data_IF_958570562663
#
_entry.id   IF_958570562663
#
_cell.length_a   1.000
_cell.length_b   1.000
_cell.length_c   1.000
_cell.angle_alpha   90.00
_cell.angle_beta   90.00
_cell.angle_gamma   90.00
#
_symmetry.space_group_name_H-M   'P 1'
#
loop_
_entity.id
_entity.type
_entity.pdbx_description
1 polymer ?
#
# COMPACT_ATOMS: atom_id res chain seq x y z
N UNK A 1 6.80 -50.19 -37.04
CA UNK A 1 6.17 -50.17 -35.66
C UNK A 1 5.04 -49.24 -35.85
N UNK A 2 3.94 -49.70 -35.36
CA UNK A 2 3.16 -48.74 -35.38
C UNK A 2 2.86 -47.96 -34.06
N UNK A 3 3.00 -46.63 -34.14
CA UNK A 3 2.87 -45.99 -32.35
C UNK A 3 1.57 -45.71 -31.62
N UNK A 4 1.40 -45.98 -30.43
CA UNK A 4 0.10 -45.99 -29.82
C UNK A 4 -1.02 -44.99 -30.42
N UNK A 5 -1.92 -45.28 -30.78
CA UNK A 5 -3.17 -44.84 -31.78
C UNK A 5 -3.73 -43.98 -30.73
N UNK A 6 -3.60 -43.83 -29.09
CA UNK A 6 -4.38 -43.15 -28.35
C UNK A 6 -3.47 -41.61 -27.99
N UNK A 7 -2.06 -41.61 -28.79
CA UNK A 7 -1.67 -40.02 -28.37
C UNK A 7 -2.27 -39.52 -29.62
N UNK A 8 -3.13 -40.24 -30.59
CA UNK A 8 -3.84 -39.31 -31.61
C UNK A 8 -4.99 -38.41 -30.71
N UNK A 9 -5.75 -38.92 -30.21
CA UNK A 9 -6.53 -38.59 -29.30
C UNK A 9 -6.72 -37.40 -28.25
N UNK A 10 -6.97 -36.75 -28.40
CA UNK A 10 -7.41 -35.51 -27.69
C UNK A 10 -7.23 -35.40 -26.30
N UNK A 11 -8.64 -36.40 -25.69
CA UNK A 11 -8.59 -36.67 -24.43
C UNK A 11 -7.49 -37.52 -23.73
N UNK A 12 -6.38 -38.18 -24.80
CA UNK A 12 -5.09 -38.95 -23.47
C UNK A 12 -4.40 -38.17 -22.62
N UNK A 13 -4.03 -38.80 -21.63
CA UNK A 13 -2.88 -37.96 -20.51
C UNK A 13 -1.74 -37.75 -20.93
N UNK A 14 -1.11 -38.93 -21.76
CA UNK A 14 -0.11 -38.93 -22.33
C UNK A 14 0.79 -37.72 -23.16
N UNK A 15 -0.38 -36.79 -23.55
CA UNK A 15 0.42 -35.85 -24.08
C UNK A 15 0.37 -34.78 -23.81
N UNK A 16 1.74 -34.15 -24.50
CA UNK A 16 2.27 -32.94 -23.09
C UNK A 16 1.22 -32.37 -23.12
N UNK A 17 0.76 -31.49 -24.20
CA UNK A 17 -0.47 -30.35 -23.88
C UNK A 17 -1.75 -30.93 -22.82
N UNK A 18 -1.98 -31.66 -22.41
CA UNK A 18 -2.77 -32.13 -21.95
C UNK A 18 -2.07 -32.16 -20.52
N UNK A 19 -0.81 -32.85 -20.78
CA UNK A 19 0.04 -32.52 -19.14
C UNK A 19 0.29 -31.39 -18.49
N UNK A 20 0.38 -30.69 -19.54
CA UNK A 20 0.77 -28.94 -19.40
C UNK A 20 -0.29 -28.30 -18.54
N UNK A 21 -1.71 -28.74 -19.07
CA UNK A 21 -2.66 -28.18 -18.44
C UNK A 21 -3.38 -28.82 -17.28
N UNK A 22 -2.94 -29.77 -16.83
CA UNK A 22 -3.02 -30.37 -15.82
C UNK A 22 -1.54 -29.96 -14.57
N UNK A 23 -0.11 -29.72 -15.15
CA UNK A 23 0.68 -28.58 -14.38
C UNK A 23 0.51 -27.41 -14.12
N UNK A 24 -0.19 -26.79 -15.10
CA UNK A 24 -0.79 -25.21 -14.40
C UNK A 24 -1.71 -25.36 -13.71
N UNK A 25 -2.35 -26.29 -13.74
CA UNK A 25 -3.83 -26.23 -12.61
C UNK A 25 -3.40 -26.57 -11.52
N UNK A 26 -2.12 -27.80 -11.19
CA UNK A 26 -1.97 -27.68 -9.84
C UNK A 26 -0.91 -26.75 -9.67
N UNK A 27 -0.30 -26.23 -10.37
CA UNK A 27 0.72 -24.77 -9.72
C UNK A 27 0.01 -24.05 -9.27
N UNK A 28 -1.60 -23.73 -10.21
CA UNK A 28 -2.40 -22.36 -9.76
C UNK A 28 -3.26 -23.29 -8.22
N UNK A 29 -3.17 -24.17 -7.90
CA UNK A 29 -4.11 -24.94 -6.40
C UNK A 29 -3.15 -24.92 -5.76
N UNK A 30 -1.57 -24.97 -5.68
CA UNK A 30 -0.54 -24.92 -4.63
C UNK A 30 -0.76 -23.58 -4.45
N UNK A 31 -0.26 -22.27 -5.39
CA UNK A 31 -0.40 -20.84 -4.95
C UNK A 31 -1.63 -20.87 -4.35
N UNK A 32 -2.52 -20.89 -4.59
CA UNK A 32 -4.09 -20.54 -3.71
C UNK A 32 -3.76 -21.17 -2.42
N UNK A 33 -3.48 -22.45 -2.25
CA UNK A 33 -2.85 -23.25 -1.07
C UNK A 33 -2.37 -22.44 0.01
N UNK A 34 -0.82 -21.72 -1.04
CA UNK A 34 -0.45 -20.88 0.07
C UNK A 34 -0.67 -20.16 0.47
N UNK A 35 -1.52 -19.22 -0.27
CA UNK A 35 -2.06 -17.92 0.27
C UNK A 35 -3.50 -18.33 1.43
N UNK A 36 -4.17 -19.45 1.50
CA UNK A 36 -4.57 -19.53 2.03
C UNK A 36 -3.99 -20.05 3.23
N UNK A 37 -2.88 -20.78 3.66
CA UNK A 37 -2.11 -20.55 4.87
C UNK A 37 -1.65 -20.02 5.24
N UNK A 38 -1.10 -18.79 4.53
CA UNK A 38 -0.68 -17.46 5.22
C UNK A 38 -1.90 -16.91 5.64
N UNK A 39 -2.83 -16.95 5.64
CA UNK A 39 -3.89 -16.01 5.86
C UNK A 39 -4.54 -16.92 6.82
N UNK A 40 -4.64 -18.14 7.28
CA UNK A 40 -4.82 -19.43 8.29
C UNK A 40 -3.79 -18.52 9.84
N UNK A 41 -2.63 -18.38 9.19
CA UNK A 41 -1.43 -18.30 9.82
C UNK A 41 -1.45 -17.04 10.80
N UNK A 42 -1.56 -16.16 10.13
CA UNK A 42 -2.49 -14.94 10.10
C UNK A 42 -3.34 -14.30 11.30
N UNK A 43 -4.25 -15.40 11.15
CA UNK A 43 -5.88 -15.49 12.03
C UNK A 43 -5.17 -16.24 13.22
N UNK A 44 -3.95 -17.09 13.15
CA UNK A 44 -3.90 -17.84 14.17
C UNK A 44 -2.86 -16.44 15.39
N UNK A 45 -2.25 -15.96 14.60
CA UNK A 45 -1.60 -14.97 15.31
C UNK A 45 -2.34 -14.14 15.55
N UNK A 46 -2.69 -12.92 15.05
CA UNK A 46 -4.04 -12.03 15.54
C UNK A 46 -4.94 -13.35 16.99
N UNK A 47 -5.49 -14.42 16.90
CA UNK A 47 -6.21 -14.82 17.83
C UNK A 47 -5.26 -15.05 19.30
N UNK A 48 -4.03 -15.52 19.05
CA UNK A 48 -2.82 -15.33 19.77
C UNK A 48 -2.94 -14.18 20.36
N UNK A 49 -2.64 -12.69 20.03
CA UNK A 49 -2.59 -11.88 20.62
C UNK A 49 -3.57 -11.36 21.59
N UNK A 50 -4.86 -12.00 20.65
CA UNK A 50 -6.08 -11.33 21.27
C UNK A 50 -6.27 -12.24 22.76
N UNK A 51 -5.36 -13.15 22.77
CA UNK A 51 -5.81 -14.23 24.13
C UNK A 51 -5.05 -13.44 24.98
N UNK A 52 -3.60 -13.04 24.43
CA UNK A 52 -2.59 -12.29 25.66
C UNK A 52 -3.06 -11.25 26.16
N UNK A 53 -3.82 -10.35 25.52
CA UNK A 53 -4.34 -9.07 25.71
C UNK A 53 -5.80 -9.60 26.48
N UNK A 54 -6.30 -10.76 26.06
CA UNK A 54 -7.29 -10.57 27.08
C UNK A 54 -7.03 -11.47 28.26
N UNK A 55 -5.81 -12.15 28.58
CA UNK A 55 -5.50 -12.77 29.89
C UNK A 55 -4.37 -11.21 30.51
N UNK A 56 -4.29 -10.63 30.06
CA UNK A 56 -3.07 -9.23 30.46
C UNK A 56 -4.51 -8.43 31.46
N UNK A 57 -5.48 -8.28 30.52
CA UNK A 57 -6.70 -7.71 30.79
C UNK A 57 -7.37 -8.92 32.33
N UNK A 58 -7.44 -9.41 32.46
CA UNK A 58 -8.32 -10.46 33.23
C UNK A 58 -6.66 -10.90 34.59
N UNK A 59 -5.62 -10.13 34.36
CA UNK A 59 -4.71 -10.32 35.79
C UNK A 59 -4.49 -9.09 36.17
N UNK A 60 -5.40 -7.60 35.52
CA UNK A 60 -5.35 -6.54 35.99
C UNK A 60 -4.06 -5.84 36.44
N UNK A 61 -2.76 -6.48 35.94
CA UNK A 61 -1.75 -5.48 36.07
C UNK A 61 -1.14 -4.66 35.17
N UNK A 62 -2.14 -4.25 34.40
CA UNK A 62 -2.01 -3.24 33.25
C UNK A 62 -3.28 -2.49 33.18
N UNK A 63 -3.48 -1.28 33.83
CA UNK A 63 -4.32 -0.29 33.63
C UNK A 63 -4.94 -0.08 32.49
N UNK A 64 -4.37 -0.20 31.52
CA UNK A 64 -4.23 0.05 29.69
C UNK A 64 -5.27 -0.67 29.57
N UNK A 65 -6.12 -1.42 29.97
CA UNK A 65 -6.77 -2.50 29.69
C UNK A 65 -8.59 -2.66 28.79
N UNK A 66 -8.43 -1.06 29.30
CA UNK A 66 -10.33 -0.58 28.30
C UNK A 66 -10.49 -0.13 27.41
N UNK A 67 -8.93 0.01 26.63
CA UNK A 67 -9.47 0.60 24.90
C UNK A 67 -9.63 -0.75 24.00
N UNK A 68 -10.83 -0.89 23.29
CA UNK A 68 -11.44 -1.82 22.73
C UNK A 68 -10.37 -2.20 21.72
N UNK A 69 -9.48 -3.00 21.08
CA UNK A 69 -8.33 -3.27 20.33
C UNK A 69 -8.71 -2.48 19.06
N UNK A 70 -9.87 -3.17 18.26
CA UNK A 70 -10.36 -2.37 17.26
C UNK A 70 -10.41 -0.90 17.08
N UNK A 71 -10.20 -0.02 18.09
CA UNK A 71 -10.66 1.20 18.30
C UNK A 71 -9.13 1.80 18.94
N UNK A 72 -8.40 1.22 19.03
CA UNK A 72 -7.04 1.32 19.32
C UNK A 72 -6.00 2.01 18.49
N UNK A 73 -6.30 1.78 17.22
CA UNK A 73 -5.91 2.46 16.16
C UNK A 73 -6.01 3.69 16.16
N UNK A 74 -7.58 4.42 16.37
CA UNK A 74 -7.82 5.78 16.87
C UNK A 74 -7.31 6.35 17.88
N UNK A 75 -7.10 5.77 18.96
CA UNK A 75 -6.36 6.21 19.90
C UNK A 75 -4.80 6.03 20.41
N UNK A 76 -4.05 5.75 19.45
CA UNK A 76 -3.13 5.14 19.31
C UNK A 76 -2.09 6.23 18.19
N UNK A 77 -2.44 7.48 18.07
CA UNK A 77 -2.33 8.73 17.07
C UNK A 77 -1.03 9.18 17.65
N UNK A 78 -0.37 9.99 17.09
CA UNK A 78 1.20 10.17 16.90
C UNK A 78 1.11 11.14 18.53
N UNK A 79 -0.14 11.45 19.38
CA UNK A 79 0.06 12.04 20.78
C UNK A 79 0.12 10.72 21.42
N UNK A 80 0.14 9.53 21.61
CA UNK A 80 -0.19 8.96 23.06
C UNK A 80 1.98 7.80 22.83
N UNK A 81 2.86 8.10 21.76
CA UNK A 81 3.76 7.91 21.72
C UNK A 81 4.80 8.79 22.84
N UNK A 82 5.97 8.07 22.96
CA UNK A 82 6.76 8.52 24.10
C UNK A 82 7.43 9.93 24.14
N UNK A 83 7.35 10.51 22.30
CA UNK A 83 7.64 11.69 22.57
C UNK A 83 6.28 12.64 22.35
N UNK A 84 5.41 12.84 23.86
CA UNK A 84 4.78 12.96 24.10
C UNK A 84 4.79 14.59 24.05
N UNK A 85 3.60 15.54 23.89
CA UNK A 85 3.36 16.70 23.55
C UNK A 85 4.72 17.55 24.03
N UNK A 86 5.57 17.59 22.84
CA UNK A 86 6.93 18.28 22.80
C UNK A 86 6.41 19.63 23.15
N UNK A 87 6.89 20.18 24.28
CA UNK A 87 6.35 21.53 24.71
C UNK A 87 6.40 22.68 24.18
N UNK A 88 7.61 22.32 23.14
CA UNK A 88 7.41 23.44 21.30
C UNK A 88 6.04 23.23 20.96
N UNK A 89 5.20 21.98 20.56
CA UNK A 89 4.43 21.73 19.51
C UNK A 89 3.29 22.18 20.53
N UNK A 90 3.37 22.06 21.69
CA UNK A 90 2.24 22.24 22.44
C UNK A 90 2.11 24.22 22.40
N UNK A 91 3.36 24.39 22.82
CA UNK A 91 3.25 26.30 22.65
C UNK A 91 3.23 26.66 21.20
N UNK A 92 3.48 26.12 20.14
CA UNK A 92 3.22 26.21 19.07
C UNK A 92 1.29 26.43 18.71
N UNK A 93 0.99 25.27 19.26
CA UNK A 93 -0.73 25.13 19.19
C UNK A 93 -1.10 26.17 20.05
N UNK A 94 -0.60 26.83 21.62
CA UNK A 94 -1.05 27.39 22.17
C UNK A 94 -0.77 29.57 21.53
N UNK A 95 -0.04 29.19 20.63
CA UNK A 95 -0.06 29.81 19.79
C UNK A 95 1.56 31.24 20.79
N UNK A 96 2.09 30.35 21.47
CA UNK A 96 2.99 31.27 22.34
C UNK A 96 4.73 31.36 21.64
N UNK A 97 4.96 29.91 20.46
CA UNK A 97 5.72 30.38 20.00
C UNK A 97 5.73 30.20 18.22
N UNK A 98 6.22 31.01 17.64
CA UNK A 98 6.11 30.86 16.36
C UNK A 98 7.19 29.84 15.42
N UNK A 99 6.60 29.41 14.58
CA UNK A 99 7.23 28.62 13.12
C UNK A 99 8.49 28.67 12.69
N UNK A 100 9.05 30.03 13.17
CA UNK A 100 10.55 30.14 12.83
C UNK A 100 11.54 29.30 13.40
N UNK A 101 11.22 29.22 14.94
CA UNK A 101 12.14 28.80 16.10
C UNK A 101 12.21 27.08 15.68
N UNK A 102 11.15 26.71 15.26
CA UNK A 102 10.95 24.92 14.97
C UNK A 102 11.83 24.75 13.88
N UNK A 103 11.92 25.76 12.54
CA UNK A 103 12.97 25.11 11.79
C UNK A 103 14.27 25.55 11.64
N UNK A 104 14.12 26.35 12.36
CA UNK A 104 15.41 27.30 12.90
C UNK A 104 16.76 26.18 13.27
N UNK A 105 15.96 25.02 14.29
CA UNK A 105 16.66 23.94 15.35
C UNK A 105 16.68 23.00 14.34
N UNK A 106 15.61 22.45 13.19
CA UNK A 106 15.80 21.48 12.73
C UNK A 106 17.35 21.79 11.59
N UNK A 107 16.98 23.00 10.88
CA UNK A 107 18.49 22.33 10.09
C UNK A 107 19.90 22.52 10.57
N UNK A 108 19.69 23.12 11.99
CA UNK A 108 21.12 23.02 12.87
C UNK A 108 20.96 21.36 13.02
N UNK A 109 20.90 20.92 13.76
CA UNK A 109 20.23 19.41 13.94
C UNK A 109 20.64 18.46 12.56
N UNK A 110 20.02 18.93 12.20
CA UNK A 110 20.50 18.38 10.47
C UNK A 110 21.76 18.55 9.76
N UNK A 111 22.52 19.50 10.27
CA UNK A 111 23.79 19.75 10.07
C UNK A 111 24.64 18.99 10.82
N UNK A 112 24.74 19.12 11.83
CA UNK A 112 25.38 17.89 12.87
C UNK A 112 25.56 16.58 13.01
N UNK A 113 24.59 15.58 12.34
CA UNK A 113 24.54 14.78 12.42
C UNK A 113 24.93 13.94 10.47
N UNK A 114 26.02 13.62 10.96
CA UNK A 114 26.64 12.55 10.24
C UNK A 114 27.14 10.71 10.52
N UNK A 115 26.30 10.35 9.68
CA UNK A 115 25.52 8.96 9.94
C UNK A 115 25.52 7.57 10.04
N UNK A 116 24.78 6.81 11.60
CA UNK A 116 25.17 5.68 11.62
C UNK A 116 23.77 5.11 11.83
N UNK A 117 23.58 4.17 11.09
CA UNK A 117 21.89 3.43 11.43
C UNK A 117 21.41 3.25 12.91
N UNK A 118 19.94 2.74 12.78
CA UNK A 118 19.36 1.73 11.62
C UNK A 118 18.22 2.10 11.32
N UNK A 119 17.91 2.19 10.40
CA UNK A 119 16.57 2.74 9.44
C UNK A 119 15.25 3.08 10.47
N UNK A 120 15.63 4.35 10.24
CA UNK A 120 13.90 4.88 10.16
C UNK A 120 14.05 5.18 8.72
N UNK A 121 12.54 5.23 8.43
CA UNK A 121 12.17 5.45 7.25
C UNK A 121 12.20 6.55 6.39
N UNK A 122 13.34 7.45 6.62
CA UNK A 122 13.22 9.05 6.48
C UNK A 122 12.60 9.49 5.17
N UNK A 123 12.03 9.85 4.94
CA UNK A 123 11.60 10.85 3.57
C UNK A 123 12.43 12.15 3.83
N UNK A 124 13.87 11.13 3.10
CA UNK A 124 14.72 11.94 2.41
C UNK A 124 14.75 10.84 1.30
N UNK A 125 14.29 10.82 0.37
CA UNK A 125 14.50 9.84 -0.61
C UNK A 125 14.98 11.16 -1.32
N UNK A 126 16.36 10.95 -1.77
CA UNK A 126 17.07 11.29 -2.57
C UNK A 126 15.97 11.41 -4.20
N UNK A 127 15.89 12.50 -5.11
CA UNK A 127 14.57 12.81 -5.44
C UNK A 127 15.10 11.56 -6.47
N UNK A 128 14.34 10.67 -7.00
CA UNK A 128 14.67 9.98 -8.70
C UNK A 128 13.77 10.17 -9.54
N UNK A 129 14.20 11.58 -10.73
CA UNK A 129 12.78 11.74 -11.39
C UNK A 129 12.23 11.38 -11.89
N UNK A 130 12.13 9.49 -11.72
CA UNK A 130 11.39 8.78 -11.82
C UNK A 130 10.64 8.56 -10.99
N UNK A 131 10.80 8.41 -9.90
CA UNK A 131 9.76 8.26 -8.68
C UNK A 131 8.54 9.70 -8.61
N UNK A 132 9.00 10.91 -8.83
CA UNK A 132 8.50 11.99 -9.20
C UNK A 132 7.63 11.80 -10.30
N UNK A 133 8.31 11.70 -11.40
CA UNK A 133 7.05 11.20 -12.41
C UNK A 133 5.85 9.72 -11.99
N UNK A 134 6.55 9.11 -11.36
CA UNK A 134 5.19 8.13 -10.74
C UNK A 134 4.35 8.53 -10.11
N UNK A 135 4.79 9.33 -9.08
CA UNK A 135 3.99 10.21 -8.02
C UNK A 135 2.60 11.09 -8.71
N UNK A 136 3.48 12.04 -10.01
CA UNK A 136 2.87 12.48 -10.43
C UNK A 136 1.59 12.14 -11.51
N UNK A 137 1.96 10.80 -12.19
CA UNK A 137 1.14 9.73 -12.56
C UNK A 137 -0.06 9.65 -11.66
N UNK A 138 0.15 8.99 -10.79
CA UNK A 138 -0.75 8.95 -10.00
C UNK A 138 -1.92 9.91 -9.09
N UNK A 139 -1.35 11.06 -9.60
CA UNK A 139 -2.52 12.22 -9.63
C UNK A 139 -4.08 11.99 -10.29
N UNK A 140 -5.15 12.25 -9.52
CA UNK A 140 -6.17 11.78 -9.92
C UNK A 140 -6.91 12.36 -11.12
N UNK A 141 -6.53 14.20 -11.30
CA UNK A 141 -6.62 15.33 -12.07
C UNK A 141 -5.81 14.85 -12.82
N UNK A 142 -4.97 14.92 -13.28
CA UNK A 142 -4.27 14.58 -14.16
C UNK A 142 -4.74 13.31 -15.06
N UNK A 143 -5.26 12.12 -14.12
CA UNK A 143 -5.92 11.18 -15.44
C UNK A 143 -6.91 11.43 -15.91
N UNK A 144 -7.73 12.64 -15.21
CA UNK A 144 -8.83 13.43 -15.58
C UNK A 144 -8.83 14.31 -16.69
N UNK A 145 -7.72 14.87 -16.80
CA UNK A 145 -7.27 15.96 -17.64
C UNK A 145 -6.86 14.85 -19.15
N UNK A 146 -6.20 13.96 -19.13
CA UNK A 146 -5.48 12.76 -20.14
C UNK A 146 -6.95 12.80 -20.51
N UNK A 147 -7.90 11.85 -20.19
CA UNK A 147 -9.51 11.29 -20.80
C UNK A 147 -10.04 12.45 -21.36
N UNK A 148 -10.04 14.01 -20.78
CA UNK A 148 -10.03 14.99 -21.85
C UNK A 148 -9.99 15.42 -23.19
N UNK A 149 -8.38 15.47 -22.67
CA UNK A 149 -7.53 15.34 -23.95
C UNK A 149 -8.33 14.31 -25.43
N UNK A 150 -7.79 13.14 -24.17
CA UNK A 150 -7.80 12.07 -25.18
C UNK A 150 -9.63 12.27 -26.33
N UNK A 151 -10.88 12.12 -25.71
CA UNK A 151 -11.76 12.69 -26.15
C UNK A 151 -12.31 13.89 -26.81
N UNK A 152 -11.42 15.16 -26.92
CA UNK A 152 -11.21 15.50 -27.68
C UNK A 152 -10.81 15.46 -29.21
N UNK A 153 -9.05 14.87 -28.95
CA UNK A 153 -8.79 14.43 -29.94
C UNK A 153 -9.46 13.59 -31.02
N UNK A 154 -10.16 12.48 -30.34
CA UNK A 154 -10.93 11.58 -30.79
C UNK A 154 -12.40 11.81 -31.79
N UNK A 155 -13.00 13.02 -31.32
CA UNK A 155 -13.58 14.18 -31.63
C UNK A 155 -13.43 14.66 -32.72
N UNK A 156 -12.30 15.10 -32.86
CA UNK A 156 -11.59 15.90 -33.93
C UNK A 156 -11.28 15.06 -34.88
N UNK A 157 -10.62 13.76 -34.59
CA UNK A 157 -10.23 12.78 -36.02
C UNK A 157 -11.38 12.23 -36.54
N UNK A 158 -12.56 12.63 -36.08
CA UNK A 158 -13.83 12.23 -36.72
C UNK A 158 -14.37 12.76 -37.88
N UNK A 159 -14.85 13.14 -38.99
CA UNK A 159 -15.28 14.61 -39.75
C UNK A 159 -17.08 14.53 -39.40
N UNK A 160 -17.46 13.88 -38.69
CA UNK A 160 -18.84 14.25 -37.89
C UNK A 160 -18.68 14.98 -36.42
N UNK A 161 -18.07 14.20 -35.67
CA UNK A 161 -17.28 14.41 -34.30
C UNK A 161 -16.74 16.19 -34.36
N UNK A 162 -15.71 16.35 -35.53
CA UNK A 162 -15.45 17.68 -35.81
C UNK A 162 -16.50 18.83 -36.51
N UNK A 163 -17.73 18.25 -36.84
CA UNK A 163 -19.02 19.04 -37.00
C UNK A 163 -19.81 19.56 -35.88
N UNK A 164 -19.59 18.55 -35.22
CA UNK A 164 -20.51 18.63 -33.93
C UNK A 164 -19.72 19.85 -32.78
N UNK A 165 -18.34 19.89 -32.78
CA UNK A 165 -17.74 20.21 -31.85
C UNK A 165 -17.32 21.90 -31.75
N UNK A 166 -17.67 21.85 -33.77
CA UNK A 166 -17.33 23.43 -34.10
C UNK A 166 -18.77 24.06 -34.01
N UNK A 167 -19.66 23.07 -34.02
CA UNK A 167 -21.28 23.79 -33.39
C UNK A 167 -21.33 24.31 -31.92
N UNK A 168 -20.98 23.18 -30.88
CA UNK A 168 -20.96 23.98 -29.59
C UNK A 168 -20.18 24.48 -29.46
N UNK A 169 -19.07 25.49 -29.68
CA UNK A 169 -17.96 26.30 -29.68
C UNK A 169 -19.17 27.56 -30.19
#
# INVERSE_FOLDING_TARGET
MGGDLNLKKSWHVGLQKNQTKVWQAEEAALAERKKVAQIQAERQEERAIEELHRLQAESGVGGKALINPKVAWMYSGSTSGVNGTSEEQESYLLGKRTVHSLLQKNDEARQLAKPAGPKEVSAATALNAREIQVKAGLDPLLAIQRQKQASLTEAMSTPMGRKMLMKQL
#
